data_IF_743166720907
#
_entry.id   IF_743166720907
#
_cell.length_a   1.000
_cell.length_b   1.000
_cell.length_c   1.000
_cell.angle_alpha   90.00
_cell.angle_beta   90.00
_cell.angle_gamma   90.00
#
_symmetry.space_group_name_H-M   'P 1'
#
loop_
_entity.id
_entity.type
_entity.pdbx_description
1 polymer ?
#
# COMPACT_ATOMS: atom_id res chain seq x y z
N UNK A 1 -10.59 73.04 -42.60
CA UNK A 1 -9.38 72.45 -42.41
C UNK A 1 -9.51 71.66 -40.51
N UNK A 2 -9.80 71.33 -40.62
CA UNK A 2 -9.48 71.28 -38.71
C UNK A 2 -9.47 69.22 -38.49
N UNK A 3 -7.79 69.05 -37.84
CA UNK A 3 -7.60 67.49 -37.62
C UNK A 3 -7.94 67.65 -36.13
N UNK A 4 -8.76 66.44 -36.22
CA UNK A 4 -9.18 66.13 -34.73
C UNK A 4 -8.11 65.24 -34.39
N UNK A 5 -7.73 65.44 -33.31
CA UNK A 5 -6.38 64.14 -32.54
C UNK A 5 -7.72 63.08 -31.52
N UNK A 6 -7.33 62.15 -31.62
CA UNK A 6 -7.95 61.14 -30.96
C UNK A 6 -6.73 60.47 -30.10
N UNK A 7 -7.24 60.57 -28.67
CA UNK A 7 -6.28 60.39 -27.71
C UNK A 7 -6.69 58.97 -27.35
N UNK A 8 -6.00 57.87 -27.45
CA UNK A 8 -5.89 56.37 -27.10
C UNK A 8 -5.93 56.54 -25.52
N UNK A 9 -6.54 56.28 -24.19
CA UNK A 9 -6.25 56.00 -22.98
C UNK A 9 -6.19 54.50 -22.91
N UNK A 10 -5.20 54.08 -23.06
CA UNK A 10 -4.61 52.39 -22.41
C UNK A 10 -5.33 52.56 -21.04
N UNK A 11 -5.91 51.42 -20.75
CA UNK A 11 -6.70 50.72 -19.43
C UNK A 11 -5.70 49.79 -18.89
N UNK A 12 -4.96 50.20 -17.96
CA UNK A 12 -3.94 48.82 -17.55
C UNK A 12 -5.02 48.00 -15.79
N UNK A 13 -5.33 46.85 -16.78
CA UNK A 13 -5.74 46.03 -16.18
C UNK A 13 -4.41 45.54 -15.00
N UNK A 14 -4.70 45.78 -13.63
CA UNK A 14 -4.06 45.21 -12.45
C UNK A 14 -4.46 43.87 -12.38
N UNK A 15 -3.97 42.88 -12.47
CA UNK A 15 -4.38 41.19 -12.36
C UNK A 15 -3.93 40.82 -10.38
N UNK A 16 -4.59 40.67 -9.80
CA UNK A 16 -4.28 39.76 -8.60
C UNK A 16 -3.33 39.10 -8.19
N UNK A 17 -2.28 39.39 -7.85
CA UNK A 17 -1.06 38.45 -7.75
C UNK A 17 -2.02 37.12 -6.62
N UNK A 18 -2.26 36.44 -6.68
CA UNK A 18 -2.95 34.84 -5.68
C UNK A 18 -1.11 34.48 -5.53
N UNK A 19 -1.23 34.75 -4.06
CA UNK A 19 -0.68 34.54 -3.13
C UNK A 19 -0.35 32.76 -2.88
N UNK A 20 0.46 32.20 -4.23
CA UNK A 20 0.80 30.90 -3.08
C UNK A 20 0.95 30.44 -2.02
N UNK A 21 0.26 30.39 -1.16
CA UNK A 21 0.40 29.19 0.44
C UNK A 21 1.73 28.31 -0.15
N UNK A 22 3.02 28.39 0.19
CA UNK A 22 4.03 27.84 0.77
C UNK A 22 3.38 27.11 1.57
N UNK A 23 3.82 25.51 1.57
CA UNK A 23 3.35 24.68 2.07
C UNK A 23 4.42 24.61 3.11
N UNK A 24 4.22 24.01 4.70
CA UNK A 24 5.05 24.24 5.49
C UNK A 24 6.38 23.10 5.05
N UNK A 25 7.04 24.18 5.28
CA UNK A 25 9.13 23.12 5.40
C UNK A 25 8.93 22.12 6.16
N UNK A 26 8.61 21.03 6.46
CA UNK A 26 9.29 20.22 6.75
C UNK A 26 10.65 19.99 6.97
N UNK A 27 11.17 20.38 8.39
CA UNK A 27 12.39 20.30 8.08
C UNK A 27 12.71 18.29 8.19
N UNK A 28 13.90 18.08 7.61
CA UNK A 28 13.83 16.54 7.61
C UNK A 28 14.66 16.12 8.79
N UNK A 29 13.60 15.18 9.60
CA UNK A 29 14.51 14.57 10.80
C UNK A 29 15.38 13.77 10.01
N UNK A 30 16.27 13.28 10.66
CA UNK A 30 17.21 12.34 9.99
C UNK A 30 16.68 10.66 10.40
N UNK A 31 16.70 10.02 9.80
CA UNK A 31 16.12 8.72 10.11
C UNK A 31 17.36 8.32 11.52
N UNK A 32 16.57 8.39 12.43
CA UNK A 32 16.73 7.92 14.21
C UNK A 32 17.31 6.05 13.83
N UNK A 33 16.14 5.32 14.62
CA UNK A 33 16.83 3.80 14.84
C UNK A 33 15.86 2.65 13.96
N UNK A 34 16.55 2.08 13.77
CA UNK A 34 15.64 1.04 13.35
C UNK A 34 16.03 -0.65 14.14
N UNK A 35 14.50 -1.26 14.70
CA UNK A 35 14.59 -1.52 15.78
C UNK A 35 13.15 -3.38 15.65
N UNK A 36 14.20 -4.28 15.68
CA UNK A 36 13.15 -5.51 15.77
C UNK A 36 12.15 -5.45 16.11
N UNK A 37 10.97 -5.61 15.54
CA UNK A 37 9.49 -5.97 16.24
C UNK A 37 8.88 -7.53 15.79
N UNK A 38 8.98 -7.99 16.93
CA UNK A 38 7.96 -9.05 17.02
C UNK A 38 6.45 -8.60 17.74
N UNK A 39 5.48 -9.72 17.13
CA UNK A 39 4.36 -9.63 18.12
C UNK A 39 3.34 -10.90 17.57
N UNK A 40 2.20 -11.24 18.77
CA UNK A 40 1.68 -12.30 18.45
C UNK A 40 0.50 -11.74 17.23
N UNK A 41 0.33 -12.76 15.86
CA UNK A 41 -0.65 -12.95 15.64
C UNK A 41 -1.34 -14.13 15.35
N UNK A 42 -2.56 -14.35 16.30
CA UNK A 42 -2.78 -15.35 16.80
C UNK A 42 -2.10 -16.02 17.83
N UNK A 43 -1.91 -17.67 16.60
CA UNK A 43 -0.86 -18.63 17.41
C UNK A 43 0.43 -18.64 16.95
N UNK A 44 0.60 -17.35 16.15
CA UNK A 44 2.13 -17.56 15.43
C UNK A 44 2.94 -16.25 16.26
N UNK A 45 3.76 -16.11 15.80
CA UNK A 45 4.67 -14.40 15.85
C UNK A 45 4.80 -14.59 14.68
N UNK A 46 4.52 -12.38 14.24
CA UNK A 46 4.65 -11.88 12.68
C UNK A 46 6.10 -11.35 13.29
N UNK A 47 6.79 -11.17 12.49
CA UNK A 47 8.08 -10.37 12.53
C UNK A 47 8.11 -9.14 11.49
N UNK A 48 8.68 -8.26 12.27
CA UNK A 48 8.37 -6.83 11.33
C UNK A 48 9.73 -5.99 12.16
N UNK A 49 9.71 -4.56 12.19
CA UNK A 49 10.91 -3.78 12.41
C UNK A 49 9.86 -2.07 12.76
N UNK A 50 10.44 -1.86 13.49
CA UNK A 50 10.19 -0.19 13.93
C UNK A 50 11.04 0.66 13.94
N UNK A 51 10.60 1.47 12.73
CA UNK A 51 11.88 2.55 12.35
C UNK A 51 11.25 3.47 13.09
N UNK A 52 11.86 4.36 14.20
CA UNK A 52 12.05 5.58 14.65
C UNK A 52 12.21 6.63 14.27
N UNK A 53 11.96 8.37 13.87
CA UNK A 53 12.35 9.10 13.64
C UNK A 53 13.53 9.95 14.89
N UNK A 54 13.93 10.63 14.66
CA UNK A 54 15.20 11.33 15.61
C UNK A 54 14.18 11.84 16.66
N UNK A 55 14.49 12.26 17.60
CA UNK A 55 14.05 12.79 18.81
C UNK A 55 13.54 13.84 18.90
N UNK A 56 12.53 14.08 19.03
CA UNK A 56 11.76 15.42 18.77
C UNK A 56 12.57 16.94 20.07
N UNK A 57 12.53 17.79 20.32
CA UNK A 57 12.88 18.53 21.19
C UNK A 57 11.83 18.39 22.00
N UNK A 58 10.41 18.54 21.59
CA UNK A 58 9.37 18.61 22.43
C UNK A 58 8.89 17.96 23.30
N UNK A 59 10.31 16.40 23.24
CA UNK A 59 9.52 15.66 23.88
C UNK A 59 8.49 14.17 23.45
N UNK A 60 7.45 15.21 22.48
CA UNK A 60 6.41 14.34 22.09
C UNK A 60 6.80 13.17 21.36
N UNK A 61 6.01 11.75 21.42
CA UNK A 61 6.11 10.88 20.98
C UNK A 61 5.27 10.78 19.16
N UNK A 62 6.08 10.40 18.49
CA UNK A 62 5.51 10.54 17.27
C UNK A 62 4.45 9.78 17.07
N UNK A 63 3.38 10.19 15.95
CA UNK A 63 2.57 9.47 15.44
C UNK A 63 3.33 8.55 14.12
N UNK A 64 2.91 7.09 14.36
CA UNK A 64 2.95 5.80 13.37
C UNK A 64 2.15 5.68 12.11
N UNK A 65 3.00 5.21 11.32
CA UNK A 65 2.42 4.62 10.11
C UNK A 65 2.92 3.40 10.11
N UNK A 66 1.63 2.49 9.99
CA UNK A 66 1.83 0.64 9.94
C UNK A 66 1.68 0.47 8.35
N UNK A 67 2.25 -0.16 8.31
CA UNK A 67 2.49 -0.77 6.59
C UNK A 67 2.93 -1.86 6.53
N UNK A 68 2.11 -2.87 5.20
CA UNK A 68 2.47 -4.12 4.79
C UNK A 68 2.55 -4.18 3.35
N UNK A 69 3.31 -5.32 2.85
CA UNK A 69 3.88 -5.49 1.22
C UNK A 69 2.28 -6.09 0.21
N UNK A 70 2.56 -6.07 -1.02
CA UNK A 70 1.76 -6.74 -1.87
C UNK A 70 1.76 -7.98 -1.62
N UNK A 71 1.30 -8.81 -2.95
CA UNK A 71 0.92 -10.10 -3.01
C UNK A 71 2.28 -10.96 -3.15
N UNK A 72 2.20 -11.98 -2.18
CA UNK A 72 3.54 -12.38 -2.36
C UNK A 72 4.86 -11.80 -1.87
N UNK A 73 4.92 -10.74 -1.40
CA UNK A 73 6.61 -9.66 -1.34
C UNK A 73 6.89 -10.19 -0.04
N UNK A 74 7.75 -9.51 0.68
CA UNK A 74 8.07 -9.58 1.90
C UNK A 74 8.26 -7.83 2.38
N UNK A 75 7.97 -7.72 3.50
CA UNK A 75 8.53 -6.35 3.79
C UNK A 75 9.42 -5.68 3.53
N UNK A 76 10.79 -6.43 2.82
CA UNK A 76 11.85 -5.70 2.15
C UNK A 76 11.53 -5.11 0.92
N UNK A 77 10.48 -5.40 0.25
CA UNK A 77 10.55 -5.59 -1.19
C UNK A 77 9.50 -4.21 -1.42
N UNK A 78 10.33 -3.18 -2.06
CA UNK A 78 9.52 -1.74 -2.54
C UNK A 78 9.09 -1.15 -1.83
N UNK A 79 9.06 -1.54 -0.04
CA UNK A 79 8.37 -0.45 1.52
C UNK A 79 9.58 0.45 2.03
N UNK A 80 10.75 0.21 1.66
CA UNK A 80 11.76 0.46 2.14
C UNK A 80 11.84 2.27 1.64
N UNK A 81 11.79 2.22 0.57
CA UNK A 81 11.83 4.20 0.66
C UNK A 81 10.92 5.09 0.84
N UNK A 82 9.32 4.05 0.50
CA UNK A 82 8.62 4.62 1.37
C UNK A 82 8.56 4.90 3.08
N UNK A 83 9.16 4.17 3.84
CA UNK A 83 9.53 4.27 4.92
C UNK A 83 10.33 5.40 5.50
N UNK A 84 11.28 5.63 4.52
CA UNK A 84 12.42 6.58 4.90
C UNK A 84 11.50 7.72 4.56
N UNK A 85 10.77 7.94 3.85
CA UNK A 85 10.16 9.30 3.44
C UNK A 85 9.39 9.69 4.56
N UNK A 86 8.77 9.00 5.33
CA UNK A 86 7.75 8.93 6.34
C UNK A 86 8.58 9.21 7.03
N UNK A 87 9.51 8.50 7.54
CA UNK A 87 10.54 8.98 9.29
C UNK A 87 11.30 9.79 9.46
N UNK A 88 11.76 10.48 7.84
CA UNK A 88 12.32 12.12 7.37
C UNK A 88 11.24 13.07 7.43
N UNK A 89 10.07 12.78 7.51
CA UNK A 89 8.77 13.48 7.64
C UNK A 89 8.31 13.49 9.31
N UNK A 90 8.78 12.68 10.14
CA UNK A 90 8.82 12.53 11.42
C UNK A 90 7.96 11.53 11.98
N UNK A 91 7.48 10.81 11.19
CA UNK A 91 6.70 9.62 11.50
C UNK A 91 7.50 8.57 12.22
N UNK A 92 6.79 7.62 13.35
CA UNK A 92 7.57 6.23 13.27
C UNK A 92 6.52 5.08 12.00
N UNK A 93 7.44 4.23 12.01
CA UNK A 93 7.11 3.15 10.68
C UNK A 93 7.52 2.17 11.48
N UNK A 94 5.93 1.35 11.04
CA UNK A 94 6.09 -0.46 11.76
C UNK A 94 5.64 -0.86 10.08
N UNK A 95 6.96 -1.91 9.44
CA UNK A 95 6.69 -2.78 8.36
C UNK A 95 6.62 -4.50 9.14
N UNK A 96 6.13 -4.70 8.51
CA UNK A 96 5.81 -6.66 8.83
C UNK A 96 5.83 -7.98 7.79
N UNK A 97 6.10 -8.78 8.59
CA UNK A 97 5.81 -9.92 7.14
C UNK A 97 4.52 -10.24 7.99
N UNK A 98 3.48 -11.13 6.62
CA UNK A 98 2.49 -11.88 7.22
C UNK A 98 2.57 -13.12 7.73
N UNK A 99 1.92 -13.50 8.40
CA UNK A 99 1.90 -15.18 8.61
C UNK A 99 2.50 -16.00 7.25
N UNK A 100 3.33 -16.93 7.86
CA UNK A 100 3.84 -17.58 6.65
C UNK A 100 4.70 -17.00 5.69
N UNK A 101 4.89 -15.87 5.49
CA UNK A 101 5.59 -15.04 4.83
C UNK A 101 7.42 -14.42 5.98
N UNK A 102 8.23 -14.19 4.85
CA UNK A 102 9.42 -13.87 5.48
C UNK A 102 10.16 -14.56 6.98
N UNK A 103 10.22 -14.27 7.75
CA UNK A 103 10.74 -14.68 9.31
C UNK A 103 9.72 -14.69 10.19
N UNK A 104 8.14 -14.45 9.82
CA UNK A 104 7.32 -14.79 10.57
C UNK A 104 6.54 -15.87 10.56
N UNK A 105 6.04 -16.72 11.79
CA UNK A 105 5.69 -17.99 12.02
C UNK A 105 4.57 -18.48 11.10
N UNK A 106 4.31 -19.59 10.99
CA UNK A 106 3.20 -19.84 10.29
C UNK A 106 3.49 -21.03 9.35
N UNK A 107 2.25 -21.68 9.38
CA UNK A 107 2.01 -22.70 8.59
C UNK A 107 1.01 -23.35 7.91
N UNK A 108 0.42 -23.71 7.06
CA UNK A 108 1.09 -23.69 5.50
C UNK A 108 2.04 -22.53 5.28
N UNK A 109 3.76 -22.00 4.47
CA UNK A 109 3.93 -21.21 4.36
C UNK A 109 3.60 -20.59 2.67
N UNK A 110 4.05 -18.92 2.60
CA UNK A 110 3.54 -18.41 1.02
C UNK A 110 2.05 -18.50 1.23
N UNK A 111 1.06 -19.09 2.09
CA UNK A 111 -0.79 -18.94 1.51
C UNK A 111 -1.04 -17.56 1.50
N UNK A 112 -1.42 -16.98 0.30
CA UNK A 112 -2.12 -15.56 0.53
C UNK A 112 -3.86 -16.01 0.91
N UNK A 113 -4.18 -15.51 2.02
CA UNK A 113 -5.65 -15.52 2.20
C UNK A 113 -5.78 -14.27 3.10
N UNK A 114 -6.78 -13.22 2.28
CA UNK A 114 -7.32 -11.92 2.85
C UNK A 114 -7.87 -11.89 3.91
N UNK A 115 -8.50 -12.85 4.49
CA UNK A 115 -8.92 -13.02 5.65
C UNK A 115 -8.06 -13.03 7.11
N UNK A 116 -6.89 -13.86 7.00
CA UNK A 116 -5.91 -13.79 8.12
C UNK A 116 -4.74 -12.82 7.74
N UNK A 117 -4.87 -12.57 6.30
CA UNK A 117 -3.69 -11.28 6.31
C UNK A 117 -4.51 -10.12 7.36
N UNK A 118 -5.75 -9.94 7.31
CA UNK A 118 -6.47 -8.67 7.73
C UNK A 118 -6.35 -8.59 9.33
N UNK A 119 -6.58 -10.13 9.64
CA UNK A 119 -6.20 -10.53 11.64
C UNK A 119 -4.75 -10.02 11.99
N UNK A 120 -3.60 -10.70 10.42
CA UNK A 120 -2.32 -10.05 10.83
C UNK A 120 -2.34 -8.40 11.45
N UNK A 121 -2.89 -7.94 10.59
CA UNK A 121 -2.71 -6.03 10.70
C UNK A 121 -3.49 -5.80 11.43
N UNK A 122 -4.38 -5.95 12.46
CA UNK A 122 -5.06 -5.77 13.55
C UNK A 122 -4.62 -6.52 14.84
N UNK A 123 -3.93 -7.42 14.56
CA UNK A 123 -2.68 -8.02 15.76
C UNK A 123 -1.29 -6.61 15.90
N UNK A 124 -1.27 -6.72 14.47
CA UNK A 124 0.13 -5.56 14.68
C UNK A 124 -0.22 -4.18 14.64
N UNK A 125 -1.68 -3.44 14.94
CA UNK A 125 -2.08 -2.36 15.68
C UNK A 125 -2.36 -2.82 17.15
N UNK A 126 -2.77 -3.66 17.28
CA UNK A 126 -2.87 -3.53 18.89
C UNK A 126 -1.60 -4.02 19.76
N UNK A 127 -0.45 -4.39 18.79
CA UNK A 127 0.50 -4.32 19.43
C UNK A 127 1.75 -2.72 19.13
N UNK A 128 1.35 -2.16 17.93
CA UNK A 128 1.76 -0.80 18.12
C UNK A 128 1.56 0.10 19.59
N UNK A 129 0.09 0.19 19.28
CA UNK A 129 -0.90 0.45 20.44
C UNK A 129 -0.05 0.90 21.79
N UNK A 130 0.30 -0.51 22.25
CA UNK A 130 0.97 -0.89 23.56
C UNK A 130 2.09 -0.21 23.81
N UNK A 131 2.88 0.18 22.47
CA UNK A 131 4.31 1.31 22.82
C UNK A 131 4.67 1.96 23.26
N UNK A 132 5.24 2.47 24.41
CA UNK A 132 5.91 3.54 24.47
C UNK A 132 6.07 4.60 24.48
N UNK A 133 7.12 4.05 23.07
CA UNK A 133 8.08 5.18 22.12
C UNK A 133 6.91 5.73 21.36
N UNK A 134 5.65 5.48 20.64
CA UNK A 134 5.03 6.18 19.92
C UNK A 134 3.70 6.41 20.64
N UNK A 135 2.76 7.41 19.49
CA UNK A 135 1.84 7.91 20.12
C UNK A 135 0.29 6.79 19.45
N UNK A 136 0.04 6.17 20.70
CA UNK A 136 -1.33 5.30 20.43
C UNK A 136 -2.44 5.92 19.40
N UNK A 137 -2.58 7.44 19.49
CA UNK A 137 -3.98 7.72 19.32
C UNK A 137 -3.75 8.65 17.97
N UNK A 138 -2.35 8.28 17.16
CA UNK A 138 -2.07 8.97 15.99
C UNK A 138 -1.72 7.84 15.12
N UNK A 139 -2.11 6.85 14.86
CA UNK A 139 -2.07 5.37 13.92
C UNK A 139 -2.60 5.48 12.57
N UNK A 140 -1.76 5.85 11.36
CA UNK A 140 -2.32 5.35 10.54
C UNK A 140 -1.33 4.16 9.71
N UNK A 141 -2.35 4.12 8.78
CA UNK A 141 -1.91 2.81 7.50
C UNK A 141 -1.79 3.14 6.06
N UNK A 142 -0.54 2.28 5.53
CA UNK A 142 -0.16 2.44 4.23
C UNK A 142 -0.18 0.71 4.07
N UNK A 143 -0.90 0.68 2.69
CA UNK A 143 -0.78 -0.47 2.18
C UNK A 143 -0.53 -0.33 0.69
N UNK A 144 -0.09 -0.87 -0.10
CA UNK A 144 0.14 -1.56 -1.67
C UNK A 144 -0.53 -2.64 -2.24
N UNK A 145 -0.91 -2.25 -3.27
CA UNK A 145 -1.36 -3.59 -4.05
C UNK A 145 -2.49 -4.20 -3.47
N UNK A 146 -1.87 -5.30 -3.26
CA UNK A 146 -2.87 -6.79 -2.53
C UNK A 146 -3.14 -5.98 -0.90
N UNK A 147 -1.73 -5.76 -0.57
CA UNK A 147 -2.05 -4.43 0.78
C UNK A 147 -2.58 -3.32 1.19
N UNK A 148 -3.09 -2.37 -0.37
CA UNK A 148 -3.34 -1.21 -0.74
C UNK A 148 -5.21 -1.92 -0.16
N UNK A 149 -5.73 -3.04 -0.57
CA UNK A 149 -7.23 -3.68 -0.61
C UNK A 149 -7.25 -3.75 1.09
N UNK A 150 -6.03 -4.74 1.69
CA UNK A 150 -6.49 -4.64 3.18
C UNK A 150 -6.42 -3.95 4.36
N UNK A 151 -5.55 -2.59 3.39
CA UNK A 151 -5.95 -1.52 4.26
C UNK A 151 -7.26 -0.71 4.32
N UNK A 152 -7.97 -1.03 3.28
CA UNK A 152 -9.53 -0.70 3.15
C UNK A 152 -10.39 -1.41 4.36
N UNK A 153 -9.91 -2.84 4.33
CA UNK A 153 -10.76 -3.73 5.37
C UNK A 153 -10.33 -3.19 6.84
N UNK A 154 -8.89 -2.95 6.85
CA UNK A 154 -8.61 -2.22 8.41
C UNK A 154 -9.17 -1.17 8.72
N UNK A 155 -9.22 -0.34 8.03
CA UNK A 155 -9.86 0.79 7.88
C UNK A 155 -11.13 1.32 8.72
N UNK A 156 -12.08 0.41 7.52
CA UNK A 156 -13.40 0.27 8.21
C UNK A 156 -13.71 -0.65 9.58
N UNK A 157 -12.82 -1.80 9.97
CA UNK A 157 -12.97 -1.89 11.25
C UNK A 157 -12.01 -1.59 12.18
N UNK A 158 -11.53 -0.94 12.39
CA UNK A 158 -10.99 -0.06 13.52
C UNK A 158 -11.09 1.50 13.22
N UNK A 159 -12.31 2.08 13.16
CA UNK A 159 -12.54 3.38 13.11
C UNK A 159 -12.10 4.19 14.09
N UNK A 160 -12.21 3.91 15.29
CA UNK A 160 -11.55 4.68 16.60
C UNK A 160 -10.26 4.29 16.59
N UNK A 161 -9.29 3.14 15.93
CA UNK A 161 -7.82 3.51 16.10
C UNK A 161 -7.06 4.30 14.84
N UNK A 162 -7.40 3.81 13.94
CA UNK A 162 -6.97 4.06 12.25
C UNK A 162 -7.34 5.54 11.97
N UNK A 163 -6.53 6.74 12.58
CA UNK A 163 -6.95 7.73 12.04
C UNK A 163 -6.49 8.64 10.61
N UNK A 164 -5.91 7.76 9.57
CA UNK A 164 -5.47 7.85 8.57
C UNK A 164 -5.29 6.82 7.33
N UNK A 165 -5.87 7.17 6.33
CA UNK A 165 -5.61 5.57 5.79
C UNK A 165 -4.59 5.86 4.22
N UNK A 166 -3.59 4.89 3.85
CA UNK A 166 -3.59 5.41 2.56
C UNK A 166 -3.28 4.19 1.62
N UNK A 167 -4.16 4.02 0.83
CA UNK A 167 -3.95 2.81 -0.56
C UNK A 167 -3.51 2.95 -1.81
N UNK A 168 -2.11 2.53 -1.89
CA UNK A 168 -1.64 2.67 -3.32
C UNK A 168 -1.91 1.39 -4.50
N UNK A 169 -2.60 1.70 -5.68
CA UNK A 169 -2.84 0.84 -6.48
C UNK A 169 -3.27 -0.88 -6.02
N UNK A 170 -4.56 -0.14 -5.14
CA UNK A 170 -4.70 -1.19 -3.93
C UNK A 170 -6.04 -2.01 -5.02
N UNK A 171 -5.58 -3.24 -4.59
CA UNK A 171 -6.14 -4.10 -5.19
C UNK A 171 -8.03 -4.37 -3.90
N UNK A 172 -8.96 -4.18 -5.07
CA UNK A 172 -10.16 -4.03 -4.39
C UNK A 172 -11.27 -5.47 -4.53
N UNK A 173 -11.11 -5.77 -5.66
CA UNK A 173 -12.15 -7.00 -6.07
C UNK A 173 -11.27 -8.08 -6.62
N UNK A 174 -11.29 -9.33 -6.05
CA UNK A 174 -11.09 -10.99 -6.12
C UNK A 174 -11.37 -11.00 -7.85
N UNK A 175 -12.94 -10.79 -8.01
CA UNK A 175 -13.22 -11.07 -9.29
C UNK A 175 -12.56 -10.60 -10.67
N UNK A 176 -12.85 -8.92 -10.57
CA UNK A 176 -12.72 -8.08 -11.12
C UNK A 176 -10.99 -8.32 -11.83
N UNK A 177 -9.76 -8.65 -10.72
CA UNK A 177 -8.90 -8.60 -11.04
C UNK A 177 -8.49 -10.24 -11.89
N UNK A 178 -9.40 -11.03 -11.56
CA UNK A 178 -9.88 -12.33 -11.61
C UNK A 178 -9.64 -12.67 -13.41
N UNK A 179 -10.86 -11.71 -13.79
CA UNK A 179 -11.06 -11.35 -15.36
C UNK A 179 -10.11 -11.16 -15.92
N UNK A 180 -9.10 -10.34 -15.83
CA UNK A 180 -7.62 -10.26 -16.46
C UNK A 180 -7.36 -11.05 -16.18
N UNK A 181 -7.03 -12.01 -15.74
CA UNK A 181 -6.12 -13.42 -16.07
C UNK A 181 -6.34 -14.24 -16.80
N UNK A 182 -5.06 -14.63 -17.86
CA UNK A 182 -5.55 -15.00 -19.49
C UNK A 182 -6.34 -16.56 -19.16
N UNK A 183 -7.02 -16.86 -20.14
CA UNK A 183 -8.18 -17.77 -19.70
C UNK A 183 -7.38 -19.50 -20.17
N UNK A 184 -6.30 -18.56 -21.03
CA UNK A 184 -5.42 -20.46 -21.25
C UNK A 184 -4.87 -20.89 -20.08
N UNK A 185 -4.65 -20.24 -19.28
CA UNK A 185 -4.18 -20.82 -17.78
C UNK A 185 -4.98 -21.27 -16.67
N UNK A 186 -6.26 -20.67 -16.90
CA UNK A 186 -7.44 -20.92 -15.69
C UNK A 186 -7.49 -22.80 -15.44
N UNK A 187 -7.43 -23.39 -16.31
CA UNK A 187 -7.04 -24.73 -16.49
C UNK A 187 -5.98 -25.53 -15.58
N UNK A 188 -4.90 -24.98 -16.06
CA UNK A 188 -3.48 -25.08 -15.16
C UNK A 188 -3.98 -23.89 -13.84
N UNK A 189 -4.05 -23.48 -13.50
CA UNK A 189 -4.30 -22.39 -12.18
C UNK A 189 -5.30 -23.38 -11.38
N UNK A 190 -6.43 -23.96 -11.60
CA UNK A 190 -7.31 -24.85 -11.34
C UNK A 190 -6.87 -26.27 -10.79
N UNK A 191 -6.08 -26.67 -11.62
CA UNK A 191 -5.45 -27.87 -11.51
C UNK A 191 -4.24 -27.90 -9.55
N UNK A 192 -3.57 -26.55 -10.22
CA UNK A 192 -2.19 -26.19 -9.04
C UNK A 192 -2.89 -26.32 -7.77
N UNK A 193 -4.10 -25.18 -7.74
CA UNK A 193 -5.11 -25.03 -6.90
C UNK A 193 -5.94 -26.41 -5.75
N UNK A 194 -6.52 -27.23 -6.76
CA UNK A 194 -7.04 -28.43 -6.49
C UNK A 194 -5.70 -29.01 -5.78
N UNK A 195 -4.64 -29.48 -6.40
CA UNK A 195 -3.64 -30.14 -5.81
C UNK A 195 -3.23 -29.57 -4.34
N UNK A 196 -3.08 -28.08 -4.44
CA UNK A 196 -2.73 -27.47 -3.05
C UNK A 196 -3.91 -27.67 -2.19
N UNK A 197 -4.85 -27.45 -2.20
CA UNK A 197 -5.75 -27.59 -1.28
C UNK A 197 -6.23 -29.45 -0.09
N UNK A 198 -5.48 -30.35 -1.57
CA UNK A 198 -5.76 -31.50 -0.64
C UNK A 198 -4.36 -31.66 0.23
N UNK A 199 -3.27 -30.51 0.22
CA UNK A 199 -2.13 -30.51 1.22
C UNK A 199 -2.67 -30.05 2.87
N UNK A 200 -1.96 -31.02 3.43
CA UNK A 200 -2.45 -30.67 5.19
C UNK A 200 -2.02 -29.16 5.56
N UNK A 201 -2.22 -28.68 6.59
CA UNK A 201 -1.55 -27.91 7.09
C UNK A 201 -0.25 -27.87 7.18
N UNK A 202 0.25 -29.27 7.60
CA UNK A 202 1.47 -29.20 7.88
C UNK A 202 2.34 -29.71 7.01
N UNK A 203 1.75 -29.69 5.75
CA UNK A 203 2.71 -30.35 4.44
C UNK A 203 3.27 -29.05 3.66
N UNK A 204 4.35 -29.19 2.83
CA UNK A 204 4.53 -28.27 1.96
C UNK A 204 3.32 -27.98 0.44
N UNK A 205 2.64 -26.71 0.94
CA UNK A 205 2.29 -26.50 -0.40
C UNK A 205 2.53 -26.62 -1.67
N UNK A 206 1.52 -26.79 -2.61
CA UNK A 206 2.32 -26.80 -4.00
C UNK A 206 2.36 -25.61 -4.05
N UNK A 207 3.65 -25.12 -4.90
CA UNK A 207 4.01 -23.99 -5.08
C UNK A 207 3.75 -23.50 -6.73
N UNK A 208 3.37 -22.20 -6.94
CA UNK A 208 3.59 -21.36 -8.15
C UNK A 208 4.68 -20.53 -8.23
N UNK A 209 4.98 -20.20 -9.61
CA UNK A 209 5.63 -18.97 -9.17
C UNK A 209 4.94 -17.71 -9.20
N UNK A 210 5.01 -16.51 -8.42
CA UNK A 210 4.60 -15.20 -8.00
C UNK A 210 4.41 -14.81 -9.50
N UNK A 211 6.10 -14.84 -10.40
CA UNK A 211 5.95 -14.33 -11.59
C UNK A 211 6.57 -15.08 -11.97
N UNK A 212 6.53 -15.22 -13.57
CA UNK A 212 7.12 -15.73 -14.56
C UNK A 212 7.16 -14.99 -16.08
N UNK A 213 8.53 -14.91 -16.82
CA UNK A 213 8.42 -13.91 -18.10
C UNK A 213 7.70 -15.06 -18.96
N UNK A 214 6.72 -14.29 -19.58
CA UNK A 214 5.88 -15.18 -20.85
C UNK A 214 5.46 -17.17 -20.30
N UNK A 215 5.14 -17.01 -19.16
CA UNK A 215 4.81 -18.51 -18.54
C UNK A 215 4.35 -18.44 -17.63
N UNK A 216 3.50 -19.50 -16.93
CA UNK A 216 2.03 -19.75 -16.22
C UNK A 216 2.87 -18.93 -14.96
N UNK A 217 1.97 -18.74 -14.16
CA UNK A 217 2.28 -17.59 -12.94
C UNK A 217 0.96 -16.85 -11.98
N UNK A 218 1.05 -16.88 -11.13
CA UNK A 218 0.03 -16.29 -10.05
C UNK A 218 0.00 -14.97 -10.27
N UNK A 219 0.61 -14.03 -11.01
CA UNK A 219 0.43 -12.79 -11.96
C UNK A 219 1.21 -12.55 -12.78
N UNK A 220 0.18 -12.29 -14.13
CA UNK A 220 0.41 -11.92 -15.17
C UNK A 220 0.35 -11.13 -15.99
N UNK A 221 0.24 -9.64 -16.11
CA UNK A 221 0.67 -8.47 -16.96
C UNK A 221 1.80 -8.43 -17.95
N UNK A 222 1.58 -6.92 -18.98
CA UNK A 222 2.98 -6.59 -19.64
C UNK A 222 3.79 -6.07 -18.99
N UNK A 223 3.51 -5.27 -17.48
CA UNK A 223 4.51 -5.32 -16.53
C UNK A 223 5.11 -5.73 -15.57
N UNK A 224 4.02 -6.81 -14.99
CA UNK A 224 4.51 -7.76 -14.23
C UNK A 224 6.06 -7.87 -13.78
N UNK A 225 6.51 -8.68 -14.90
CA UNK A 225 8.12 -9.25 -14.91
C UNK A 225 9.23 -8.07 -14.60
N UNK A 226 8.77 -7.13 -15.20
CA UNK A 226 10.30 -6.54 -14.75
C UNK A 226 9.78 -5.45 -13.64
N UNK A 227 8.96 -4.78 -13.56
CA UNK A 227 8.04 -4.75 -12.49
C UNK A 227 8.30 -5.25 -11.04
N UNK A 228 7.82 -5.95 -11.06
CA UNK A 228 7.89 -6.74 -9.72
C UNK A 228 9.48 -7.66 -8.89
N UNK A 229 10.30 -7.86 -10.20
CA UNK A 229 12.08 -7.94 -10.27
C UNK A 229 12.55 -6.74 -9.93
N UNK A 230 11.76 -5.40 -9.88
CA UNK A 230 13.16 -4.64 -9.52
C UNK A 230 12.53 -4.27 -7.79
N UNK A 231 11.43 -5.05 -7.35
CA UNK A 231 11.10 -5.24 -5.64
C UNK A 231 11.67 -6.18 -5.23
N UNK A 232 12.31 -6.96 -5.91
CA UNK A 232 12.69 -8.41 -5.15
C UNK A 232 14.54 -7.57 -4.99
N UNK A 233 15.08 -7.82 -3.79
CA UNK A 233 16.34 -7.51 -3.01
C UNK A 233 17.10 -8.73 -3.80
N UNK A 234 18.26 -8.36 -4.11
CA UNK A 234 19.19 -9.72 -4.35
C UNK A 234 19.39 -10.81 -3.27
N UNK A 235 19.37 -12.04 -3.67
CA UNK A 235 19.39 -12.90 -3.01
C UNK A 235 18.13 -13.65 -2.73
N UNK A 236 16.81 -13.44 -2.91
CA UNK A 236 15.61 -13.96 -2.18
C UNK A 236 14.90 -13.86 -3.91
N UNK A 237 15.55 -14.65 -4.81
CA UNK A 237 14.99 -14.84 -5.63
C UNK A 237 14.07 -15.96 -5.71
N UNK A 238 14.16 -17.17 -4.85
CA UNK A 238 13.80 -18.25 -4.77
C UNK A 238 12.67 -17.96 -3.80
N UNK A 239 12.31 -16.73 -3.13
CA UNK A 239 10.91 -16.50 -2.40
C UNK A 239 10.04 -16.12 -3.38
N UNK A 240 9.79 -16.10 -4.87
CA UNK A 240 9.26 -15.72 -5.83
C UNK A 240 8.10 -16.63 -5.95
N UNK A 241 7.38 -17.02 -4.97
CA UNK A 241 6.49 -18.09 -5.09
C UNK A 241 5.77 -18.08 -3.90
N UNK A 242 4.34 -18.38 -4.42
CA UNK A 242 2.94 -18.07 -3.33
C UNK A 242 1.69 -19.94 -3.33
N UNK A 243 1.29 -20.19 -2.61
CA UNK A 243 0.86 -21.40 -2.60
C UNK A 243 -0.58 -21.52 -3.43
N UNK A 244 -0.81 -22.23 -4.39
CA UNK A 244 -1.36 -22.20 -5.35
C UNK A 244 -2.98 -22.45 -4.96
N UNK A 245 -2.97 -22.84 -3.97
CA UNK A 245 -4.62 -22.34 -3.19
C UNK A 245 -5.08 -20.94 -3.59
N UNK A 246 -4.21 -20.05 -3.99
CA UNK A 246 -4.88 -19.03 -4.24
C UNK A 246 -5.53 -18.45 -5.07
N UNK A 247 -5.51 -20.00 -6.19
CA UNK A 247 -6.38 -19.31 -7.32
C UNK A 247 -7.60 -19.37 -7.30
N UNK A 248 -7.88 -19.94 -6.01
CA UNK A 248 -9.61 -20.25 -5.57
C UNK A 248 -9.78 -19.50 -4.62
N UNK A 249 -9.30 -18.95 -3.61
CA UNK A 249 -9.19 -17.90 -2.45
C UNK A 249 -9.52 -16.60 -2.73
N UNK A 250 -8.21 -15.81 -3.71
CA UNK A 250 -8.51 -14.60 -4.17
C UNK A 250 -9.45 -14.06 -5.15
N UNK A 251 -10.07 -14.61 -5.75
CA UNK A 251 -11.22 -14.66 -6.65
C UNK A 251 -12.43 -13.78 -5.82
N UNK A 252 -12.75 -14.59 -4.28
CA UNK A 252 -13.88 -13.99 -3.85
C UNK A 252 -13.27 -13.56 -2.53
N UNK A 253 -12.64 -12.51 -2.79
CA UNK A 253 -11.77 -11.70 -1.65
C UNK A 253 -12.60 -10.17 -2.45
N UNK A 254 -13.03 -9.56 -1.79
CA UNK A 254 -14.15 -8.17 -2.26
C UNK A 254 -13.09 -6.92 -1.12
N UNK A 255 -12.15 -6.35 -0.97
CA UNK A 255 -11.74 -5.47 0.23
C UNK A 255 -12.33 -4.09 0.14
N UNK A 256 -12.47 -3.73 -1.42
CA UNK A 256 -13.37 -2.48 -2.07
C UNK A 256 -15.09 -2.49 -1.20
N UNK A 257 -15.68 -3.47 -0.60
CA UNK A 257 -17.22 -3.49 0.38
C UNK A 257 -16.48 -2.97 0.93
N UNK A 258 -15.44 -2.88 1.83
CA UNK A 258 -15.48 -2.19 2.94
C UNK A 258 -15.29 -0.73 3.12
N UNK A 259 -14.72 -0.36 1.54
CA UNK A 259 -14.99 1.34 2.04
C UNK A 259 -16.00 1.96 2.28
N UNK A 260 -16.71 2.02 2.06
CA UNK A 260 -18.26 2.75 2.36
C UNK A 260 -17.93 2.84 3.49
N UNK A 261 -17.45 1.93 4.89
CA UNK A 261 -17.69 2.33 6.30
C UNK A 261 -16.51 2.77 6.40
N UNK A 262 -15.51 3.61 5.89
CA UNK A 262 -14.38 3.82 6.61
C UNK A 262 -14.34 5.41 7.01
N UNK A 263 -13.99 5.38 8.08
CA UNK A 263 -14.80 6.97 8.61
C UNK A 263 -12.93 8.08 8.56
N UNK A 264 -11.97 7.08 8.61
CA UNK A 264 -10.97 8.05 8.53
C UNK A 264 -10.81 8.93 7.47
N UNK A 265 -9.96 9.79 7.33
CA UNK A 265 -9.17 10.35 6.13
C UNK A 265 -8.27 9.21 5.26
N UNK A 266 -8.74 8.90 3.64
CA UNK A 266 -8.28 8.12 2.92
C UNK A 266 -7.88 8.45 1.58
N UNK A 267 -6.51 8.01 1.57
CA UNK A 267 -5.71 8.42 0.13
C UNK A 267 -6.06 7.24 -0.69
N UNK A 268 -6.64 7.08 -1.80
CA UNK A 268 -6.74 5.92 -2.90
C UNK A 268 -5.62 7.09 -3.84
N UNK A 269 -4.51 5.94 -4.28
CA UNK A 269 -3.34 6.29 -5.30
C UNK A 269 -3.54 4.75 -6.42
N UNK A 270 -4.28 5.52 -7.81
CA UNK A 270 -4.32 4.46 -8.93
C UNK A 270 -3.76 5.08 -9.79
N UNK A 271 -3.22 3.53 -10.90
CA UNK A 271 -2.44 4.01 -11.68
C UNK A 271 -3.03 3.49 -13.29
N UNK A 272 -3.21 4.02 -13.95
CA UNK A 272 -4.22 4.49 -15.10
C UNK A 272 -3.96 3.27 -16.32
N UNK A 273 -2.83 2.44 -16.07
CA UNK A 273 -2.51 1.95 -16.80
C UNK A 273 -2.26 0.37 -16.15
N UNK A 274 -2.73 -0.03 -15.43
CA UNK A 274 -2.83 -1.07 -14.62
C UNK A 274 -3.09 -2.05 -14.84
N UNK A 275 -2.14 -3.00 -15.52
CA UNK A 275 -2.21 -4.66 -16.44
C UNK A 275 -2.53 -5.40 -15.13
N UNK A 276 -3.00 -5.33 -13.81
CA UNK A 276 -3.50 -6.27 -12.68
C UNK A 276 -4.70 -6.21 -12.22
N UNK A 277 -5.18 -4.95 -11.83
CA UNK A 277 -6.51 -4.03 -11.30
C UNK A 277 -6.94 -3.08 -12.25
N UNK A 278 -8.46 -3.45 -12.28
CA UNK A 278 -8.38 -2.77 -13.67
C UNK A 278 -9.03 -1.47 -12.52
N UNK A 279 -8.13 -0.24 -13.34
CA UNK A 279 -8.68 1.05 -12.43
C UNK A 279 -9.98 1.52 -12.55
N UNK A 280 -10.99 0.91 -13.52
CA UNK A 280 -12.72 1.80 -13.74
C UNK A 280 -12.60 1.64 -12.14
N UNK A 281 -12.75 0.08 -11.95
CA UNK A 281 -13.53 -0.58 -10.18
C UNK A 281 -12.21 0.05 -9.03
N UNK A 282 -11.04 0.55 -9.11
CA UNK A 282 -10.43 1.41 -8.23
C UNK A 282 -11.59 2.85 -8.25
N UNK A 283 -11.47 3.39 -9.26
CA UNK A 283 -12.53 4.78 -9.21
C UNK A 283 -13.93 4.67 -8.98
N UNK A 284 -14.69 3.30 -9.21
CA UNK A 284 -15.85 2.92 -8.52
C UNK A 284 -15.86 2.75 -6.86
N UNK A 285 -14.62 2.49 -6.59
CA UNK A 285 -14.18 2.30 -4.90
C UNK A 285 -13.94 3.35 -4.44
N UNK A 286 -13.30 4.05 -4.59
CA UNK A 286 -12.38 5.86 -4.56
C UNK A 286 -14.00 6.65 -4.07
N UNK A 287 -14.77 6.58 -4.93
CA UNK A 287 -16.31 7.20 -4.73
C UNK A 287 -17.10 7.01 -3.77
N UNK A 288 -17.06 5.76 -3.06
CA UNK A 288 -17.64 5.39 -2.06
C UNK A 288 -16.84 5.44 -0.59
N UNK A 289 -15.78 6.07 -0.43
CA UNK A 289 -15.20 6.54 0.57
C UNK A 289 -16.02 7.93 1.26
N UNK A 290 -16.24 7.54 2.40
CA UNK A 290 -17.10 8.70 2.96
C UNK A 290 -15.85 10.03 2.75
N UNK A 291 -14.42 10.10 3.52
CA UNK A 291 -13.40 10.93 3.20
C UNK A 291 -12.77 10.83 2.09
N UNK A 292 -13.11 10.43 1.01
CA UNK A 292 -11.98 10.04 0.21
C UNK A 292 -11.37 10.98 -0.20
N UNK A 293 -9.95 11.02 -0.51
CA UNK A 293 -8.98 11.24 -1.47
C UNK A 293 -8.85 10.67 -2.70
N UNK A 294 -8.69 11.03 -3.94
CA UNK A 294 -8.45 10.15 -5.04
C UNK A 294 -6.93 10.61 -5.90
N UNK A 295 -6.42 10.27 -6.12
CA UNK A 295 -5.37 10.59 -7.34
C UNK A 295 -4.83 9.49 -8.20
N UNK A 296 -5.30 9.72 -9.31
CA UNK A 296 -4.63 8.74 -10.55
C UNK A 296 -3.56 9.05 -11.30
N UNK A 297 -2.62 8.41 -11.31
CA UNK A 297 -0.99 8.64 -12.21
C UNK A 297 -1.82 8.37 -13.85
N UNK A 298 -1.96 9.36 -14.90
CA UNK A 298 -2.42 8.69 -16.06
C UNK A 298 -1.80 7.71 -16.75
N UNK A 299 -0.22 7.84 -16.91
CA UNK A 299 1.19 7.14 -17.23
C UNK A 299 1.48 6.07 -16.94
N UNK A 300 1.04 6.02 -15.54
CA UNK A 300 1.63 4.95 -14.60
C UNK A 300 1.26 3.08 -14.81
N UNK A 301 1.53 2.47 -14.89
CA UNK A 301 1.34 0.91 -14.78
C UNK A 301 1.35 0.65 -12.93
N UNK A 302 1.04 -0.74 -12.89
CA UNK A 302 1.10 -1.03 -11.57
C UNK A 302 2.17 -1.21 -10.45
N UNK A 303 3.76 -0.96 -11.50
CA UNK A 303 4.58 -0.91 -10.66
C UNK A 303 5.54 0.24 -10.67
N UNK A 304 4.89 1.10 -11.55
CA UNK A 304 5.35 2.89 -11.57
C UNK A 304 5.39 3.84 -10.58
N UNK A 305 4.60 3.33 -9.33
CA UNK A 305 4.74 4.02 -8.04
C UNK A 305 5.70 3.69 -7.02
N UNK A 306 6.09 2.46 -7.58
CA UNK A 306 7.56 2.05 -6.41
C UNK A 306 8.97 2.89 -7.00
N UNK A 307 9.41 2.89 -8.06
CA UNK A 307 10.32 3.93 -8.49
C UNK A 307 10.62 4.98 -9.31
N UNK A 308 11.43 5.64 -9.26
CA UNK A 308 11.93 6.80 -10.34
C UNK A 308 10.40 8.00 -10.21
N UNK A 309 10.14 8.43 -11.05
CA UNK A 309 9.47 9.95 -11.00
C UNK A 309 7.61 9.75 -10.53
N UNK A 310 7.12 8.48 -10.82
CA UNK A 310 6.05 8.36 -10.26
C UNK A 310 6.03 7.97 -8.79
N UNK A 311 6.89 7.37 -8.15
CA UNK A 311 7.33 6.93 -6.56
C UNK A 311 7.39 8.56 -6.06
N UNK A 312 8.44 9.35 -6.75
CA UNK A 312 8.79 10.73 -6.09
C UNK A 312 7.23 11.48 -6.02
N UNK A 313 6.64 11.54 -6.87
CA UNK A 313 5.27 12.29 -6.66
C UNK A 313 3.94 11.31 -5.80
N UNK A 314 4.52 9.99 -5.90
CA UNK A 314 2.97 9.25 -4.91
C UNK A 314 3.20 9.38 -3.74
N UNK A 315 4.94 9.38 -3.21
CA UNK A 315 5.62 9.58 -1.56
C UNK A 315 5.51 10.71 -1.33
N UNK A 316 5.16 11.60 -2.46
CA UNK A 316 5.17 13.39 -1.98
C UNK A 316 3.62 13.79 -1.16
N UNK A 317 3.30 13.51 -2.24
CA UNK A 317 1.47 13.19 -1.87
C UNK A 317 1.05 12.32 -0.40
N UNK A 318 1.51 11.09 -0.34
CA UNK A 318 1.31 10.13 0.71
C UNK A 318 1.78 11.20 2.03
N UNK A 319 3.07 11.11 1.78
CA UNK A 319 3.73 12.17 2.85
C UNK A 319 2.74 13.15 3.70
N UNK A 320 2.65 14.57 2.65
CA UNK A 320 1.48 15.51 2.87
C UNK A 320 0.27 14.68 3.19
N UNK A 321 -0.18 14.09 2.80
CA UNK A 321 -1.68 13.52 3.19
C UNK A 321 -1.50 12.82 4.76
N UNK A 322 -0.61 12.22 5.28
CA UNK A 322 -0.02 11.61 6.41
C UNK A 322 0.15 13.34 7.93
N UNK A 323 0.72 14.20 6.68
CA UNK A 323 1.45 15.35 8.09
C UNK A 323 0.23 16.09 8.13
N UNK A 324 -1.14 16.37 7.40
CA UNK A 324 -2.32 16.77 7.32
C UNK A 324 -2.90 15.91 8.40
N UNK A 325 -3.03 14.68 8.53
CA UNK A 325 -3.86 14.40 9.75
C UNK A 325 -3.43 13.53 10.65
N UNK A 326 -2.16 13.15 10.40
CA UNK A 326 -1.58 12.99 11.78
C UNK A 326 -1.01 13.99 12.38
N UNK A 327 -0.19 14.77 12.22
CA UNK A 327 0.26 15.91 12.67
C UNK A 327 1.78 15.29 13.04
N UNK A 328 2.91 14.58 12.66
CA UNK A 328 4.18 14.08 13.01
C UNK A 328 4.55 14.86 14.31
#
# INVERSE_FOLDING_TARGET
MTRKLLAATAALLSAPLLAQAQAPVVTAAAVGTVQPLTFACQQVTCDGELWLPAARADGKKPAVIVMAHGFGGLRDWGLGPFAERFVKAGFAVVRFDYRGFGKSGGKPRRVVDGKEHVKDWLSALDAVAKRADIDPQRIGIWGTSYSGGQVLVVGAERPQQVKAVSAQVPFVSGLSSGLQYPIKYQPLATWYALRDMMRGDDEEPVYVPTIAPNAFSALICPECNDGYKKLVPPGQEDQNKVAARVFLSLPFWFPGDSAPRIQAPTLIVAAAKDGLIPVAKVREVAKSVPNGEYVELPDADHFSPYTGPAFEQVVARQTAFFVKHLKP
#
